data_IF_652736008304
#
_entry.id   IF_652736008304
#
_cell.length_a   1.000
_cell.length_b   1.000
_cell.length_c   1.000
_cell.angle_alpha   90.00
_cell.angle_beta   90.00
_cell.angle_gamma   90.00
#
_symmetry.space_group_name_H-M   'P 1'
#
loop_
_entity.id
_entity.type
_entity.pdbx_description
1 polymer ?
#
# COMPACT_ATOMS: atom_id res chain seq x y z
N UNK A 1 -12.93 -2.38 -21.88
CA UNK A 1 -12.58 -3.94 -21.27
C UNK A 1 -13.70 -3.89 -20.11
N UNK A 2 -14.47 -5.34 -19.76
CA UNK A 2 -15.72 -4.81 -18.52
C UNK A 2 -14.51 -4.77 -17.82
N UNK A 3 -14.90 -4.22 -16.69
CA UNK A 3 -14.41 -3.95 -15.48
C UNK A 3 -15.29 -4.44 -14.36
N UNK A 4 -16.45 -5.27 -14.33
CA UNK A 4 -17.80 -5.82 -13.48
C UNK A 4 -17.49 -6.64 -12.35
N UNK A 5 -16.73 -7.43 -13.34
CA UNK A 5 -16.28 -9.38 -12.81
C UNK A 5 -15.49 -9.76 -11.85
N UNK A 6 -14.70 -8.72 -11.53
CA UNK A 6 -13.36 -9.42 -10.55
C UNK A 6 -13.15 -7.96 -9.47
N UNK A 7 -12.82 -9.23 -8.04
CA UNK A 7 -12.89 -7.70 -7.08
C UNK A 7 -11.31 -7.27 -7.45
N UNK A 8 -10.32 -7.98 -7.96
CA UNK A 8 -9.16 -7.09 -8.66
C UNK A 8 -7.98 -7.12 -9.68
N UNK A 9 -7.51 -6.13 -10.19
CA UNK A 9 -7.20 -6.28 -11.59
C UNK A 9 -5.79 -5.97 -11.57
N UNK A 10 -4.79 -6.62 -12.33
CA UNK A 10 -3.57 -6.33 -12.72
C UNK A 10 -3.41 -5.06 -14.27
N UNK A 11 -3.28 -3.90 -14.07
CA UNK A 11 -2.85 -3.20 -15.50
C UNK A 11 -1.13 -2.93 -15.29
N UNK A 12 -1.28 -3.98 -16.91
CA UNK A 12 0.71 -3.68 -17.09
C UNK A 12 1.03 -2.49 -18.25
N UNK A 13 0.24 -1.60 -18.01
CA UNK A 13 0.87 -0.50 -18.64
C UNK A 13 -0.32 -0.06 -20.35
N UNK A 14 -0.87 -1.66 -20.91
CA UNK A 14 -1.57 -1.71 -21.91
C UNK A 14 -2.80 -2.70 -21.65
N UNK A 15 -3.26 -3.46 -20.61
CA UNK A 15 -4.32 -4.11 -20.89
C UNK A 15 -4.64 -4.25 -19.64
N UNK A 16 -5.66 -5.11 -18.83
CA UNK A 16 -5.68 -5.10 -17.39
C UNK A 16 -6.48 -6.75 -17.25
N UNK A 17 -5.59 -7.39 -16.58
CA UNK A 17 -6.03 -9.07 -16.49
C UNK A 17 -6.66 -8.88 -14.70
N UNK A 18 -7.67 -9.45 -14.72
CA UNK A 18 -8.57 -9.62 -13.96
C UNK A 18 -7.98 -11.34 -12.71
N UNK A 19 -8.20 -10.09 -11.63
CA UNK A 19 -7.92 -11.57 -10.29
C UNK A 19 -8.68 -11.97 -9.91
N UNK A 20 -9.22 -13.50 -9.34
CA UNK A 20 -10.55 -13.77 -8.31
C UNK A 20 -10.43 -13.30 -7.84
N UNK A 21 -9.04 -13.43 -6.96
CA UNK A 21 -8.91 -13.46 -5.26
C UNK A 21 -8.14 -11.84 -4.79
N UNK A 22 -8.50 -11.62 -3.88
CA UNK A 22 -7.41 -10.31 -3.25
C UNK A 22 -6.59 -11.23 -2.02
N UNK A 23 -5.27 -11.60 -2.39
CA UNK A 23 -4.87 -12.27 -1.44
C UNK A 23 -4.24 -11.30 -0.60
N UNK A 24 -4.95 -11.57 1.28
CA UNK A 24 -4.47 -10.73 2.21
C UNK A 24 -5.03 -11.12 3.64
N UNK A 25 -3.87 -11.03 4.91
CA UNK A 25 -4.53 -11.45 5.90
C UNK A 25 -5.76 -10.67 6.29
N UNK A 26 -6.76 -10.91 7.23
CA UNK A 26 -7.52 -10.72 8.36
C UNK A 26 -7.16 -9.02 8.78
N UNK A 27 -8.13 -8.37 8.81
CA UNK A 27 -7.47 -6.99 9.19
C UNK A 27 -7.61 -7.06 10.90
N UNK A 28 -7.88 -7.82 12.02
CA UNK A 28 -7.73 -8.48 12.92
C UNK A 28 -6.43 -9.32 13.41
N UNK A 29 -5.44 -9.36 12.22
CA UNK A 29 -4.45 -10.19 12.42
C UNK A 29 -3.29 -8.98 11.86
N UNK A 30 -3.32 -7.84 11.57
CA UNK A 30 -2.41 -7.10 11.36
C UNK A 30 -2.58 -6.23 12.49
N UNK A 31 -1.81 -6.45 13.86
CA UNK A 31 -1.29 -5.76 14.89
C UNK A 31 -0.18 -4.91 14.83
N UNK A 32 -0.66 -3.83 15.84
CA UNK A 32 0.39 -2.87 16.53
C UNK A 32 0.06 -1.59 15.39
N UNK A 33 -1.04 -1.37 14.01
CA UNK A 33 -1.50 -0.83 13.56
C UNK A 33 -2.74 -0.45 13.45
N UNK A 34 -3.25 -0.13 14.68
CA UNK A 34 -5.03 0.40 14.64
C UNK A 34 -5.50 1.29 14.34
N UNK A 35 -4.80 2.24 14.83
CA UNK A 35 -5.15 3.75 14.25
C UNK A 35 -5.05 3.88 12.28
N UNK A 36 -4.33 3.35 11.33
CA UNK A 36 -3.81 3.08 10.17
C UNK A 36 -4.92 2.74 9.35
N UNK A 37 -5.78 1.29 10.49
CA UNK A 37 -6.27 0.09 9.62
C UNK A 37 -7.87 1.14 9.52
N UNK A 38 -8.11 1.78 11.12
CA UNK A 38 -9.42 2.64 11.27
C UNK A 38 -9.41 3.19 9.87
N UNK A 39 -8.34 4.54 9.99
CA UNK A 39 -8.40 5.28 8.59
C UNK A 39 -8.72 4.56 7.38
N UNK A 40 -7.67 3.67 6.67
CA UNK A 40 -7.72 3.35 5.91
C UNK A 40 -8.77 2.49 5.17
N UNK A 41 -9.84 1.59 6.17
CA UNK A 41 -10.87 0.94 5.74
C UNK A 41 -11.85 2.29 5.58
N UNK A 42 -11.96 3.22 6.72
CA UNK A 42 -13.09 4.19 6.81
C UNK A 42 -12.57 5.19 5.44
N UNK A 43 -11.77 5.06 4.76
CA UNK A 43 -11.60 5.72 3.44
C UNK A 43 -11.66 4.66 2.42
N UNK A 44 -11.32 3.96 2.40
CA UNK A 44 -11.94 2.82 1.64
C UNK A 44 -13.58 2.02 1.10
N UNK A 45 -14.13 2.44 2.75
CA UNK A 45 -15.30 2.40 2.55
C UNK A 45 -16.26 2.97 1.84
N UNK A 46 -15.49 4.88 2.28
CA UNK A 46 -16.28 5.94 1.65
C UNK A 46 -16.22 6.26 0.19
N UNK A 47 -15.08 5.53 -0.19
CA UNK A 47 -14.75 5.56 -1.89
C UNK A 47 -15.81 4.69 -2.14
N UNK A 48 -16.00 3.23 -1.50
CA UNK A 48 -16.98 2.10 -2.41
C UNK A 48 -18.53 2.65 -2.21
N UNK A 49 -18.61 3.78 -1.34
CA UNK A 49 -20.29 4.08 -0.71
C UNK A 49 -20.25 5.35 -2.40
N UNK A 50 -19.26 5.62 -2.92
CA UNK A 50 -19.14 7.04 -3.93
C UNK A 50 -19.52 8.29 -3.03
N UNK A 51 -18.57 8.54 -1.70
CA UNK A 51 -18.85 9.47 -1.12
C UNK A 51 -17.58 10.05 -1.36
N UNK A 52 -17.17 11.23 -0.51
CA UNK A 52 -15.79 11.76 -0.53
C UNK A 52 -14.91 11.37 -0.24
N UNK A 53 -13.43 11.25 -0.70
CA UNK A 53 -12.56 10.20 0.15
C UNK A 53 -11.24 10.69 -0.60
N UNK A 54 -9.89 10.28 0.23
CA UNK A 54 -9.05 10.87 -0.32
C UNK A 54 -8.10 10.13 -1.22
N UNK A 55 -7.03 10.42 -1.92
CA UNK A 55 -5.72 9.31 -2.36
C UNK A 55 -5.00 9.12 -1.43
N UNK A 56 -4.74 8.28 -1.27
CA UNK A 56 -3.46 7.41 0.02
C UNK A 56 -2.29 7.21 -0.51
N UNK A 57 -1.43 8.08 0.71
CA UNK A 57 0.02 7.41 0.75
C UNK A 57 0.42 6.83 1.99
N UNK A 58 0.74 5.73 2.07
CA UNK A 58 1.20 4.97 3.18
C UNK A 58 2.65 4.78 3.34
N UNK A 59 3.38 4.97 4.61
CA UNK A 59 4.54 4.85 4.00
C UNK A 59 5.51 4.93 5.07
N UNK A 60 6.51 4.33 5.19
CA UNK A 60 7.81 4.03 6.38
C UNK A 60 8.18 2.63 6.09
N UNK A 61 8.50 2.49 7.75
CA UNK A 61 8.93 1.12 7.68
C UNK A 61 8.77 -0.32 6.65
N UNK A 62 9.95 -0.73 6.34
CA UNK A 62 9.72 -2.09 5.42
C UNK A 62 9.10 -3.10 6.28
N UNK A 63 7.89 -4.09 5.82
CA UNK A 63 7.68 -5.36 6.41
C UNK A 63 6.28 -4.71 7.64
N UNK A 64 6.13 -3.92 7.27
CA UNK A 64 5.15 -3.21 8.10
C UNK A 64 3.43 -3.14 8.25
N UNK A 65 3.23 -4.08 7.06
CA UNK A 65 1.87 -4.25 6.86
C UNK A 65 1.64 -3.20 5.67
N UNK A 66 1.75 -2.16 5.31
CA UNK A 66 1.32 -1.21 4.51
C UNK A 66 0.01 -2.06 3.42
N UNK A 67 1.10 -2.70 2.88
CA UNK A 67 0.20 -3.21 1.36
C UNK A 67 -0.69 -4.19 1.59
N UNK A 68 -0.55 -5.12 2.95
CA UNK A 68 -1.16 -6.16 3.07
C UNK A 68 -2.72 -5.40 3.78
N UNK A 69 -2.46 -3.94 4.65
CA UNK A 69 -3.70 -3.14 4.72
C UNK A 69 -4.54 -3.07 4.07
N UNK A 70 -3.67 -2.21 2.96
CA UNK A 70 -4.56 -1.77 1.81
C UNK A 70 -5.73 -2.95 1.29
N UNK A 71 -4.98 -3.76 0.96
CA UNK A 71 -5.50 -5.13 0.39
C UNK A 71 -6.60 -5.57 1.39
N UNK A 72 -6.27 -5.83 2.55
CA UNK A 72 -7.06 -6.10 3.68
C UNK A 72 -8.27 -5.77 3.87
N UNK A 73 -8.41 -3.84 4.04
CA UNK A 73 -9.47 -3.30 4.01
C UNK A 73 -10.02 -3.16 2.76
N UNK A 74 -9.75 -3.04 1.27
CA UNK A 74 -10.25 -3.21 0.31
C UNK A 74 -11.28 -4.78 0.40
N UNK A 75 -10.75 -6.18 0.49
CA UNK A 75 -11.06 -6.97 1.03
C UNK A 75 -12.74 -6.74 1.93
N UNK A 76 -12.12 -6.51 2.85
CA UNK A 76 -13.10 -6.28 3.47
C UNK A 76 -14.45 -5.75 3.25
N UNK A 77 -14.24 -4.40 2.48
CA UNK A 77 -15.45 -3.50 1.69
C UNK A 77 -16.04 -4.44 0.88
N UNK A 78 -15.03 -5.39 0.12
CA UNK A 78 -15.58 -5.57 -0.80
C UNK A 78 -16.74 -7.12 -0.46
N UNK A 79 -16.46 -7.63 0.73
CA UNK A 79 -17.14 -8.48 1.63
C UNK A 79 -18.41 -7.77 1.80
N UNK A 80 -19.18 -6.39 2.23
CA UNK A 80 -20.01 -6.39 2.14
C UNK A 80 -21.08 -5.60 0.81
N UNK A 81 -19.99 -5.71 -0.34
CA UNK A 81 -20.60 -5.09 -1.41
C UNK A 81 -19.83 -4.92 -2.56
N UNK A 82 -19.07 -6.76 -3.46
CA UNK A 82 -18.44 -6.94 -4.17
C UNK A 82 -18.72 -6.06 -5.25
N UNK A 83 -19.22 -5.65 -6.00
CA UNK A 83 -19.90 -4.79 -7.10
C UNK A 83 -19.43 -3.39 -6.82
N UNK A 84 -19.35 -2.91 -5.76
CA UNK A 84 -18.93 -1.40 -5.90
C UNK A 84 -17.68 -0.88 -5.88
N UNK A 85 -16.98 -1.95 -5.48
CA UNK A 85 -15.23 -1.14 -5.46
C UNK A 85 -14.31 -2.31 -6.32
N UNK A 86 -13.46 -1.93 -6.81
CA UNK A 86 -12.43 -2.77 -7.89
C UNK A 86 -10.80 -2.37 -6.70
N UNK A 87 -10.09 -2.86 -6.89
CA UNK A 87 -8.90 -2.76 -6.91
C UNK A 87 -8.03 -3.06 -8.11
N UNK A 88 -7.33 -2.23 -8.47
CA UNK A 88 -6.37 -1.78 -9.82
C UNK A 88 -5.24 -1.46 -9.40
N UNK A 89 -4.31 -2.99 -9.08
CA UNK A 89 -2.86 -2.64 -9.53
C UNK A 89 -2.06 -2.68 -10.54
N UNK A 90 -0.76 -1.35 -10.25
CA UNK A 90 -0.17 -0.60 -11.62
C UNK A 90 0.99 -1.90 -11.00
N UNK A 91 1.43 -2.64 -12.60
CA UNK A 91 3.02 -3.10 -12.42
C UNK A 91 3.51 -1.79 -12.35
N UNK A 92 4.80 -2.79 -12.01
CA UNK A 92 6.02 -1.18 -11.48
C UNK A 92 6.57 -0.48 -12.67
N UNK A 93 6.39 -1.29 -13.40
CA UNK A 93 7.08 -1.05 -14.98
C UNK A 93 5.82 0.04 -15.64
N UNK A 94 4.69 -0.03 -15.24
CA UNK A 94 3.55 0.00 -15.99
C UNK A 94 3.15 1.77 -15.69
N UNK A 95 4.11 2.60 -14.83
CA UNK A 95 3.59 3.49 -14.78
C UNK A 95 3.06 4.47 -15.56
N UNK A 96 3.67 4.54 -17.07
CA UNK A 96 3.40 5.42 -18.22
C UNK A 96 2.38 4.86 -18.60
N UNK A 97 1.13 3.93 -18.46
CA UNK A 97 0.39 4.10 -18.43
C UNK A 97 -1.09 3.46 -17.70
N UNK A 98 -1.06 4.70 -16.60
CA UNK A 98 -1.92 5.11 -15.66
C UNK A 98 -2.84 6.03 -16.42
N UNK A 99 -2.42 6.94 -17.25
CA UNK A 99 -3.68 7.75 -17.46
C UNK A 99 -4.16 7.56 -18.85
N UNK A 100 -3.63 6.35 -19.82
CA UNK A 100 -4.98 5.78 -20.34
C UNK A 100 -6.27 4.77 -19.82
N UNK A 101 -5.33 3.91 -18.44
CA UNK A 101 -6.15 3.45 -17.67
C UNK A 101 -7.23 4.13 -16.92
N UNK A 102 -7.35 5.25 -16.32
CA UNK A 102 -8.03 6.50 -15.96
C UNK A 102 -9.25 6.45 -16.62
N UNK A 103 -8.73 6.61 -18.49
CA UNK A 103 -9.47 6.74 -19.55
C UNK A 103 -10.78 5.60 -19.64
N UNK A 104 -9.76 4.36 -19.61
CA UNK A 104 -11.15 3.59 -19.40
C UNK A 104 -11.50 2.89 -18.11
N UNK A 105 -11.00 3.39 -17.31
CA UNK A 105 -11.65 3.60 -15.89
C UNK A 105 -13.44 4.51 -15.94
N UNK A 106 -13.08 5.66 -16.63
CA UNK A 106 -13.70 7.13 -16.28
C UNK A 106 -15.43 6.46 -16.58
N UNK A 107 -16.08 5.62 -17.56
CA UNK A 107 -16.98 5.95 -17.95
C UNK A 107 -17.89 4.02 -17.56
N UNK A 108 -16.77 4.01 -16.31
CA UNK A 108 -17.79 2.21 -15.29
C UNK A 108 -18.31 3.07 -14.04
N UNK A 109 -19.16 2.22 -14.01
CA UNK A 109 -20.10 2.73 -12.57
C UNK A 109 -19.61 2.50 -10.99
N UNK A 110 -18.96 1.57 -11.32
CA UNK A 110 -17.77 0.81 -9.95
C UNK A 110 -16.99 2.01 -9.92
N UNK A 111 -16.51 1.64 -8.09
CA UNK A 111 -15.30 3.12 -7.87
C UNK A 111 -14.05 2.14 -8.04
N UNK A 112 -13.54 2.40 -8.33
CA UNK A 112 -11.46 1.75 -8.65
C UNK A 112 -10.93 2.43 -7.12
N UNK A 113 -9.99 2.04 -6.72
CA UNK A 113 -8.52 2.32 -6.13
C UNK A 113 -7.38 1.41 -7.16
N UNK A 114 -6.68 2.57 -7.55
CA UNK A 114 -5.49 2.45 -8.55
C UNK A 114 -4.44 2.54 -7.53
N UNK A 115 -3.82 1.14 -7.81
CA UNK A 115 -3.05 0.87 -5.97
C UNK A 115 -1.44 0.98 -6.86
N UNK A 116 -0.50 1.55 -6.59
CA UNK A 116 1.14 1.50 -6.93
C UNK A 116 1.98 1.16 -5.43
N UNK A 117 2.53 -0.31 -5.48
CA UNK A 117 3.03 -0.75 -4.51
C UNK A 117 4.49 -0.29 -4.71
N UNK A 118 5.01 0.20 -3.22
CA UNK A 118 6.54 -0.18 -3.14
C UNK A 118 7.32 1.47 -4.05
N UNK A 119 6.09 2.62 -4.20
CA UNK A 119 6.62 2.99 -5.26
C UNK A 119 8.05 4.35 -4.87
N UNK A 120 9.05 4.72 -5.98
CA UNK A 120 10.16 4.89 -5.22
C UNK A 120 10.96 5.60 -6.47
N UNK A 121 11.01 6.94 -6.84
CA UNK A 121 11.69 7.67 -8.36
C UNK A 121 12.93 6.85 -7.99
N UNK A 122 13.95 6.97 -9.05
CA UNK A 122 15.32 6.84 -9.26
C UNK A 122 15.41 8.30 -9.54
N UNK A 123 16.84 8.48 -8.79
CA UNK A 123 17.51 10.18 -8.63
C UNK A 123 17.83 11.15 -10.14
N UNK A 124 17.41 10.29 -11.11
CA UNK A 124 17.41 9.98 -12.52
C UNK A 124 15.81 10.60 -12.90
N UNK A 125 15.11 10.13 -12.74
CA UNK A 125 13.63 10.06 -13.22
C UNK A 125 13.06 11.60 -12.87
N UNK A 126 13.09 12.31 -13.84
CA UNK A 126 11.96 13.44 -13.46
C UNK A 126 10.70 13.47 -14.17
N UNK A 127 10.27 11.73 -14.67
CA UNK A 127 8.74 12.06 -15.43
C UNK A 127 8.07 11.46 -14.58
N UNK A 128 8.25 10.38 -13.63
CA UNK A 128 7.47 9.87 -12.50
C UNK A 128 6.95 10.92 -11.63
N UNK A 129 7.74 11.23 -11.27
CA UNK A 129 7.54 12.30 -9.94
C UNK A 129 6.07 13.43 -10.93
N UNK A 130 6.50 13.76 -11.61
CA UNK A 130 5.49 14.92 -12.81
C UNK A 130 4.41 14.58 -13.03
N UNK A 131 4.15 13.00 -13.26
CA UNK A 131 3.02 12.21 -13.97
C UNK A 131 2.23 12.07 -12.77
N UNK A 132 2.67 11.70 -11.56
CA UNK A 132 2.50 11.42 -10.16
C UNK A 132 1.51 12.66 -9.84
N UNK A 133 2.33 13.74 -9.93
CA UNK A 133 1.63 15.45 -9.38
C UNK A 133 0.31 15.58 -10.46
N UNK A 134 0.23 14.93 -11.70
CA UNK A 134 -0.11 15.64 -12.20
C UNK A 134 -2.01 14.86 -12.34
N UNK A 135 -1.68 13.34 -11.70
CA UNK A 135 -2.80 12.56 -11.37
C UNK A 135 -3.03 13.00 -10.43
N UNK A 136 -2.65 13.76 -9.16
CA UNK A 136 -3.04 14.18 -7.73
C UNK A 136 -3.70 15.67 -7.72
N UNK A 137 -3.50 16.65 -8.78
CA UNK A 137 -3.64 17.82 -8.80
C UNK A 137 -4.49 18.27 -9.67
N UNK A 138 -4.68 17.17 -10.57
CA UNK A 138 -5.78 17.61 -11.86
C UNK A 138 -5.74 18.59 -12.92
N UNK A 139 -5.19 17.70 -14.24
CA UNK A 139 -5.29 19.08 -15.35
C UNK A 139 -6.32 19.24 -15.83
N UNK A 140 -6.45 19.55 -17.35
CA UNK A 140 -7.24 19.70 -18.40
C UNK A 140 -8.08 18.21 -18.15
N UNK A 141 -6.75 17.06 -18.37
CA UNK A 141 -7.17 15.67 -18.28
C UNK A 141 -7.31 15.31 -16.77
N UNK A 142 -8.25 15.62 -15.99
CA UNK A 142 -8.64 15.10 -14.21
C UNK A 142 -8.59 13.56 -14.52
N UNK A 143 -8.10 12.95 -13.64
CA UNK A 143 -8.51 11.52 -12.94
C UNK A 143 -10.30 11.95 -12.76
N UNK A 144 -10.63 10.52 -13.08
CA UNK A 144 -12.08 10.40 -12.91
C UNK A 144 -12.70 10.33 -11.64
N UNK A 145 -13.74 10.67 -11.31
CA UNK A 145 -14.43 11.03 -9.85
C UNK A 145 -14.70 9.92 -9.08
N UNK A 146 -14.87 8.70 -10.02
CA UNK A 146 -14.90 7.36 -9.65
C UNK A 146 -13.50 6.48 -9.13
N UNK A 147 -12.58 7.04 -9.38
CA UNK A 147 -10.96 6.85 -9.11
C UNK A 147 -10.46 7.50 -8.08
N UNK A 148 -9.55 6.82 -7.19
CA UNK A 148 -8.46 6.93 -6.02
C UNK A 148 -7.17 6.22 -6.24
N UNK A 149 -5.97 7.11 -6.22
CA UNK A 149 -4.91 6.30 -5.96
C UNK A 149 -4.49 5.79 -4.43
N UNK A 150 -3.93 5.01 -4.34
CA UNK A 150 -3.22 4.44 -3.56
C UNK A 150 -1.82 4.24 -3.36
N UNK A 151 -0.59 4.37 -2.99
CA UNK A 151 0.48 4.38 -3.34
C UNK A 151 1.16 4.07 -1.95
N UNK A 152 2.02 2.79 -1.88
CA UNK A 152 3.08 2.95 -0.66
C UNK A 152 4.18 3.25 -1.00
N UNK A 153 5.17 3.55 0.30
CA UNK A 153 6.59 3.98 0.05
C UNK A 153 7.34 3.78 1.07
N UNK A 154 8.84 3.22 1.00
CA UNK A 154 9.32 3.09 1.79
C UNK A 154 10.05 4.24 2.77
N UNK A 155 9.92 5.71 2.08
CA UNK A 155 10.25 7.09 2.55
C UNK A 155 9.17 7.32 2.40
N UNK A 156 8.97 8.62 3.55
CA UNK A 156 7.86 9.55 3.37
C UNK A 156 8.24 10.37 2.43
N UNK A 157 8.81 10.94 1.70
CA UNK A 157 10.05 11.50 0.50
C UNK A 157 9.92 10.51 -0.34
N UNK A 158 8.69 10.13 -1.05
CA UNK A 158 8.99 9.37 -2.44
C UNK A 158 9.91 9.82 -3.79
N UNK A 159 10.62 11.07 -3.60
CA UNK A 159 11.62 11.61 -4.45
C UNK A 159 12.39 11.60 -3.29
N UNK A 160 13.85 10.74 -4.59
CA UNK A 160 15.22 10.39 -3.37
C UNK A 160 15.60 12.04 -2.89
N UNK A 161 16.65 12.39 -1.97
CA UNK A 161 17.19 13.48 -2.15
C UNK A 161 18.75 13.37 -2.86
N UNK A 162 19.41 14.25 -3.26
CA UNK A 162 20.75 14.45 -4.01
C UNK A 162 21.58 14.58 -3.19
N UNK A 163 22.30 14.11 -2.38
CA UNK A 163 23.76 14.66 -1.63
C UNK A 163 24.28 16.28 -2.02
N UNK A 164 24.25 16.44 -3.27
CA UNK A 164 24.51 17.75 -3.71
C UNK A 164 23.63 18.87 -3.54
N UNK A 165 22.30 18.79 -3.21
CA UNK A 165 21.16 19.43 -2.98
C UNK A 165 21.74 20.19 -1.45
N UNK A 166 22.26 19.19 -0.15
CA UNK A 166 22.70 19.90 0.77
C UNK A 166 23.81 20.84 0.86
N UNK A 167 24.72 20.47 -0.31
CA UNK A 167 25.72 21.59 -0.54
C UNK A 167 25.49 22.83 -0.90
N UNK A 168 24.36 22.62 -1.81
CA UNK A 168 23.98 24.23 -2.61
C UNK A 168 23.74 24.97 -1.96
N UNK A 169 24.38 26.40 -1.72
CA UNK A 169 24.36 27.77 -1.05
C UNK A 169 23.14 28.09 -1.45
N UNK A 170 22.53 28.22 -2.33
CA UNK A 170 21.43 29.49 -2.98
C UNK A 170 20.16 28.66 -2.56
N UNK A 171 19.88 27.60 -2.86
CA UNK A 171 18.06 27.19 -2.27
C UNK A 171 18.21 25.47 -2.15
N UNK A 172 19.26 25.57 -0.76
CA UNK A 172 18.45 24.25 -0.13
C UNK A 172 17.25 23.75 0.17
N UNK A 173 16.52 24.77 0.60
CA UNK A 173 14.94 24.51 0.96
C UNK A 173 14.05 24.50 -0.57
N UNK A 174 14.04 24.85 -0.79
CA UNK A 174 12.96 24.86 -2.37
C UNK A 174 13.15 23.92 -2.89
N UNK A 175 14.21 22.35 -2.82
CA UNK A 175 14.47 21.45 -3.44
C UNK A 175 13.96 20.52 -2.64
N UNK A 176 13.73 20.61 -1.29
CA UNK A 176 12.97 19.97 -0.25
C UNK A 176 11.64 19.58 -0.04
N UNK A 177 11.06 21.15 -0.09
CA UNK A 177 9.90 21.56 -0.27
C UNK A 177 9.42 21.08 -1.68
N UNK A 178 9.72 21.11 -2.26
CA UNK A 178 8.92 20.53 -3.82
C UNK A 178 8.95 18.97 -3.75
N UNK A 179 10.19 18.04 -3.09
CA UNK A 179 9.96 16.66 -2.96
C UNK A 179 8.94 15.77 -1.34
N UNK A 180 8.85 16.94 -0.65
CA UNK A 180 8.04 17.27 0.23
C UNK A 180 6.09 17.07 0.05
N UNK A 181 6.19 18.29 -0.75
CA UNK A 181 5.17 18.65 -1.37
C UNK A 181 4.14 17.36 -2.26
N UNK A 182 5.22 16.76 -2.79
CA UNK A 182 4.58 16.09 -3.72
C UNK A 182 3.34 14.68 -2.77
N UNK A 183 4.13 14.43 -1.69
CA UNK A 183 3.47 13.72 -0.18
C UNK A 183 2.54 14.66 0.55
N UNK A 184 2.17 15.50 0.35
CA UNK A 184 1.47 16.67 1.14
C UNK A 184 -0.01 16.89 -0.03
N UNK A 185 0.00 16.51 -1.50
CA UNK A 185 -1.01 16.50 -2.54
C UNK A 185 -1.60 15.05 -2.14
N UNK A 186 -1.13 14.03 -1.50
CA UNK A 186 -2.08 13.50 -0.72
C UNK A 186 -3.31 13.40 0.58
N UNK A 187 -4.18 13.61 0.27
CA UNK A 187 -5.02 14.27 1.03
C UNK A 187 -4.75 13.01 2.42
N UNK A 188 -4.66 12.05 2.37
CA UNK A 188 -4.09 11.11 3.69
C UNK A 188 -2.88 10.09 3.53
N UNK A 189 -2.37 10.84 4.38
CA UNK A 189 -0.99 10.59 4.52
C UNK A 189 -0.62 9.32 5.70
N UNK A 190 -0.15 8.16 5.63
CA UNK A 190 -0.26 7.44 6.61
C UNK A 190 0.88 7.15 6.91
N UNK A 191 2.38 7.04 8.15
CA UNK A 191 2.89 6.51 8.68
C UNK A 191 3.23 5.57 9.70
N UNK A 192 3.89 4.44 8.77
CA UNK A 192 4.35 3.44 9.46
C UNK A 192 5.46 3.29 10.22
N UNK A 193 5.16 3.30 11.59
CA UNK A 193 6.72 3.12 12.17
C UNK A 193 7.58 1.70 12.57
N UNK A 194 8.80 1.71 12.79
CA UNK A 194 9.46 0.50 13.23
C UNK A 194 8.45 -0.10 14.46
N UNK A 195 8.57 -1.54 14.11
CA UNK A 195 7.65 -2.58 14.67
C UNK A 195 8.58 -2.49 16.03
N UNK A 196 8.02 -2.17 17.82
CA UNK A 196 8.25 -2.74 19.07
C UNK A 196 8.40 -3.79 19.05
N UNK A 197 9.16 -4.45 20.29
CA UNK A 197 9.31 -5.62 20.23
C UNK A 197 7.89 -6.76 20.68
N UNK A 198 6.80 -5.31 21.69
CA UNK A 198 5.53 -6.00 21.98
C UNK A 198 4.84 -6.18 21.09
N UNK A 199 4.57 -5.06 19.77
CA UNK A 199 4.14 -5.13 18.57
C UNK A 199 4.17 -6.38 17.61
N UNK A 200 6.07 -7.23 17.87
CA UNK A 200 6.24 -8.44 17.31
C UNK A 200 6.12 -9.38 17.64
N UNK A 201 5.84 -9.62 19.12
CA UNK A 201 5.13 -10.72 19.75
C UNK A 201 3.69 -10.74 19.75
N UNK A 202 3.46 -9.80 19.79
CA UNK A 202 1.41 -9.70 19.27
C UNK A 202 1.31 -10.61 18.16
N UNK A 203 2.23 -9.45 16.89
CA UNK A 203 1.77 -10.56 15.51
C UNK A 203 2.16 -11.50 15.65
N UNK A 204 3.64 -11.93 16.34
CA UNK A 204 3.28 -13.59 15.94
C UNK A 204 2.34 -14.23 16.74
N UNK A 205 2.10 -13.99 17.85
CA UNK A 205 0.79 -14.64 18.67
C UNK A 205 -0.17 -14.43 18.37
N UNK A 206 -0.83 -13.53 17.57
CA UNK A 206 -2.09 -13.71 16.50
C UNK A 206 -1.62 -14.63 14.91
N UNK A 207 -1.09 -14.70 14.59
CA UNK A 207 -0.59 -16.04 13.72
C UNK A 207 -0.73 -17.19 13.59
N UNK A 208 0.04 -17.23 14.89
CA UNK A 208 0.24 -18.54 16.02
C UNK A 208 -1.21 -19.23 16.31
N UNK A 209 -1.96 -17.97 16.98
CA UNK A 209 -3.20 -18.52 17.46
C UNK A 209 -4.39 -19.03 15.97
N UNK A 210 -4.33 -18.19 14.71
CA UNK A 210 -5.10 -18.45 13.69
C UNK A 210 -4.35 -19.47 13.31
N UNK A 211 -3.55 -20.10 13.41
CA UNK A 211 -2.71 -21.22 12.48
C UNK A 211 -3.26 -22.55 13.55
N UNK A 212 -3.32 -22.26 14.53
CA UNK A 212 -3.08 -23.36 15.87
C UNK A 212 -1.59 -23.67 15.69
N UNK A 213 -0.82 -22.93 16.29
CA UNK A 213 1.09 -23.24 16.42
C UNK A 213 0.88 -23.13 17.77
N UNK A 214 1.85 -24.09 18.43
CA UNK A 214 2.65 -23.34 19.31
C UNK A 214 4.20 -22.54 19.06
N UNK A 215 4.05 -21.70 20.02
CA UNK A 215 5.62 -20.87 19.73
C UNK A 215 5.96 -20.57 21.31
N UNK A 216 7.38 -19.84 21.44
CA UNK A 216 8.16 -19.67 22.30
C UNK A 216 8.55 -18.39 22.10
N UNK A 217 8.53 -17.82 23.10
CA UNK A 217 9.02 -16.30 23.13
C UNK A 217 10.18 -15.86 22.77
N UNK A 218 11.22 -16.49 23.35
CA UNK A 218 12.52 -16.29 23.81
C UNK A 218 13.08 -16.66 21.90
N UNK A 219 12.27 -17.95 21.24
CA UNK A 219 12.69 -18.06 19.58
C UNK A 219 12.25 -17.19 18.71
N UNK A 220 11.15 -16.57 19.15
CA UNK A 220 10.53 -15.35 17.75
C UNK A 220 11.66 -14.30 18.27
N UNK A 221 12.12 -14.33 19.59
CA UNK A 221 13.05 -13.08 19.59
C UNK A 221 14.42 -13.46 19.02
N UNK A 222 15.00 -14.16 19.04
CA UNK A 222 15.98 -15.24 18.52
C UNK A 222 15.96 -15.25 16.94
N UNK A 223 15.17 -15.26 16.78
CA UNK A 223 14.43 -15.24 14.96
C UNK A 223 14.57 -13.86 14.57
N UNK A 224 13.95 -13.06 15.51
CA UNK A 224 13.99 -11.80 14.79
C UNK A 224 15.65 -10.94 14.78
N UNK A 225 16.01 -11.65 15.75
CA UNK A 225 17.48 -11.14 16.47
C UNK A 225 18.77 -11.53 15.01
N UNK A 226 18.34 -12.36 14.64
CA UNK A 226 19.27 -13.41 13.30
C UNK A 226 18.94 -12.89 12.14
N UNK A 227 17.37 -11.93 11.90
CA UNK A 227 17.06 -11.19 10.54
C UNK A 227 17.72 -9.76 10.56
N UNK A 228 17.67 -9.22 11.74
CA UNK A 228 18.35 -7.53 11.61
C UNK A 228 16.90 -6.99 12.11
N UNK A 229 15.98 -7.50 12.42
CA UNK A 229 14.66 -6.84 12.57
C UNK A 229 13.23 -7.44 12.52
N UNK A 230 12.88 -6.41 13.52
CA UNK A 230 11.15 -6.72 13.68
C UNK A 230 10.30 -6.03 12.83
N UNK A 231 9.51 -7.11 12.49
CA UNK A 231 8.50 -6.81 11.23
C UNK A 231 7.51 -7.55 10.98
N UNK A 232 6.05 -7.29 10.77
CA UNK A 232 5.23 -8.51 10.21
C UNK A 232 5.55 -9.15 9.24
N UNK A 233 6.51 -8.80 8.75
CA UNK A 233 7.12 -9.91 7.38
C UNK A 233 8.26 -10.85 8.13
N UNK A 234 8.83 -10.33 9.37
CA UNK A 234 10.07 -11.32 10.11
C UNK A 234 8.95 -12.25 10.58
N UNK A 235 7.98 -11.88 11.63
CA UNK A 235 6.65 -12.39 12.19
C UNK A 235 6.20 -13.80 11.29
N UNK A 236 5.57 -12.90 10.37
CA UNK A 236 5.03 -14.18 9.26
C UNK A 236 5.94 -15.26 8.75
N UNK A 237 7.41 -15.09 8.36
CA UNK A 237 8.68 -16.15 7.89
C UNK A 237 8.95 -16.98 9.42
N UNK A 238 8.29 -16.04 10.85
CA UNK A 238 9.14 -17.45 11.74
C UNK A 238 7.75 -17.88 12.26
N UNK A 239 6.44 -17.89 12.12
CA UNK A 239 5.20 -18.75 11.85
C UNK A 239 5.13 -19.60 10.32
N UNK A 240 5.45 -19.23 9.47
CA UNK A 240 5.95 -20.44 8.28
C UNK A 240 6.98 -21.27 8.72
N UNK A 241 8.00 -20.84 9.44
CA UNK A 241 9.02 -22.04 9.75
C UNK A 241 8.48 -22.55 10.86
N UNK A 242 7.89 -22.07 11.97
CA UNK A 242 7.06 -23.15 12.77
C UNK A 242 5.65 -24.11 12.22
N UNK A 243 5.31 -24.10 11.21
CA UNK A 243 4.28 -24.65 10.42
C UNK A 243 5.02 -25.29 9.85
N UNK A 244 5.67 -25.24 9.20
CA UNK A 244 6.78 -25.96 7.86
C UNK A 244 7.44 -27.66 9.15
N UNK A 245 7.82 -27.01 10.33
CA UNK A 245 8.35 -27.58 11.74
C UNK A 245 7.47 -28.72 12.09
N UNK A 246 6.35 -28.51 12.03
CA UNK A 246 4.89 -28.95 12.37
C UNK A 246 3.95 -29.92 11.22
N UNK A 247 4.58 -29.87 10.33
CA UNK A 247 4.33 -30.81 9.14
C UNK A 247 2.76 -29.79 8.53
N UNK A 248 2.87 -28.85 8.86
CA UNK A 248 1.52 -27.71 8.30
C UNK A 248 1.46 -27.27 6.91
N UNK A 249 0.62 -26.88 6.10
CA UNK A 249 0.06 -25.87 5.14
C UNK A 249 0.38 -24.63 5.87
N UNK A 250 -0.15 -23.37 5.44
CA UNK A 250 -0.44 -21.96 5.72
C UNK A 250 -1.42 -21.39 4.72
#
# INVERSE_FOLDING_TARGET
MNWSNAPAYVWDGATARAVAEIVAPPLDLLKGIDAQKALVTANVARLAAGHASHDLLLWGARGMGKSALLRAAVAAVQAEAPERLALVQVAADALGGVAPLFSELAGDERRFLVFIDDLGFAESDDRGPRALRSWLEGGVEARPGNVRLAVTSNRRAIVPRHASEQDDPINPRDAVDDKLALADRFGLSIGFHACSQDDYLAIVSGYCAAHSLQWDEAEALEWSRRRGARSGRVAWQFVTELAGRAGRAL
#
